data_IF_052476121476
#
_entry.id   IF_052476121476
#
_cell.length_a   1.000
_cell.length_b   1.000
_cell.length_c   1.000
_cell.angle_alpha   90.00
_cell.angle_beta   90.00
_cell.angle_gamma   90.00
#
_symmetry.space_group_name_H-M   'P 1'
#
loop_
_entity.id
_entity.type
_entity.pdbx_description
1 polymer ?
#
# COMPACT_ATOMS: atom_id res chain seq x y z
N UNK A 1 10.29 -14.00 11.07
CA UNK A 1 9.15 -14.93 10.22
C UNK A 1 7.68 -14.25 10.87
N UNK A 2 6.94 -13.49 10.30
CA UNK A 2 6.53 -13.29 8.92
C UNK A 2 5.61 -12.39 8.60
N UNK A 3 6.29 -11.00 7.96
CA UNK A 3 5.55 -9.66 7.85
C UNK A 3 4.92 -9.64 6.63
N UNK A 4 3.29 -10.17 6.66
CA UNK A 4 2.48 -10.96 6.32
C UNK A 4 0.84 -10.11 6.59
N UNK A 5 0.74 -9.01 7.09
CA UNK A 5 -0.23 -8.33 7.45
C UNK A 5 -0.69 -6.83 7.05
N UNK A 6 -1.49 -7.08 6.06
CA UNK A 6 -2.66 -6.05 5.74
C UNK A 6 -3.09 -6.30 4.62
N UNK A 7 -3.37 -7.43 3.93
CA UNK A 7 -4.19 -8.29 2.51
C UNK A 7 -5.44 -9.02 2.97
N UNK A 8 -5.39 -9.46 4.28
CA UNK A 8 -6.31 -10.67 4.29
C UNK A 8 -7.53 -11.03 5.26
N UNK A 9 -8.67 -9.70 4.95
CA UNK A 9 -9.38 -9.61 5.73
C UNK A 9 -10.76 -9.41 4.78
N UNK A 10 -11.50 -10.62 4.30
CA UNK A 10 -12.78 -10.80 3.42
C UNK A 10 -12.96 -11.37 1.95
N UNK A 11 -11.83 -12.36 2.15
CA UNK A 11 -12.27 -13.06 0.77
C UNK A 11 -12.47 -14.58 1.30
N UNK A 12 -13.23 -14.34 1.73
CA UNK A 12 -14.54 -16.05 2.15
C UNK A 12 -16.09 -15.67 2.14
N UNK A 13 -16.75 -16.32 0.86
CA UNK A 13 -18.31 -15.76 1.07
C UNK A 13 -18.97 -15.66 0.18
N UNK A 14 -19.07 -16.74 -0.84
CA UNK A 14 -19.62 -16.90 -2.06
C UNK A 14 -20.11 -18.33 -1.44
N UNK A 15 -21.11 -18.35 -1.01
CA UNK A 15 -22.17 -19.61 -0.92
C UNK A 15 -22.41 -20.24 -2.39
N UNK A 16 -22.03 -21.57 -2.38
CA UNK A 16 -22.74 -22.23 -3.78
C UNK A 16 -23.05 -23.87 -3.21
N UNK A 17 -24.84 -23.33 -3.51
CA UNK A 17 -25.37 -24.54 -2.98
C UNK A 17 -25.40 -25.81 -3.61
N UNK A 18 -25.46 -27.01 -2.90
CA UNK A 18 -25.42 -28.36 -3.78
C UNK A 18 -26.59 -28.94 -4.11
N UNK A 19 -26.65 -29.37 -5.29
CA UNK A 19 -28.00 -30.44 -5.41
C UNK A 19 -27.79 -30.04 -7.00
N UNK A 20 -27.59 -31.34 -8.06
CA UNK A 20 -27.61 -32.93 -8.09
C UNK A 20 -27.07 -33.07 -9.05
N UNK A 21 -26.95 -34.52 -9.09
CA UNK A 21 -26.77 -36.02 -10.57
C UNK A 21 -27.38 -35.93 -11.70
N UNK A 22 -25.92 -36.05 -12.39
CA UNK A 22 -26.68 -36.43 -13.59
C UNK A 22 -25.66 -36.39 -15.14
N UNK A 23 -25.11 -37.84 -15.31
CA UNK A 23 -24.47 -38.47 -16.32
C UNK A 23 -23.71 -37.93 -17.66
N UNK A 24 -22.68 -38.59 -18.75
CA UNK A 24 -21.88 -38.71 -19.67
C UNK A 24 -22.44 -38.05 -20.69
N UNK A 25 -21.49 -37.08 -21.18
CA UNK A 25 -20.67 -37.06 -22.75
C UNK A 25 -20.29 -36.65 -22.95
N UNK A 26 -19.16 -36.97 -23.98
CA UNK A 26 -17.96 -36.15 -24.60
C UNK A 26 -18.35 -35.09 -25.62
N UNK A 27 -18.00 -34.03 -25.98
CA UNK A 27 -18.00 -32.94 -27.05
C UNK A 27 -16.83 -32.13 -26.76
N UNK A 28 -15.94 -32.35 -27.81
CA UNK A 28 -15.28 -31.57 -28.68
C UNK A 28 -14.96 -30.28 -28.58
N UNK A 29 -14.85 -29.41 -28.17
CA UNK A 29 -15.24 -27.96 -27.87
C UNK A 29 -14.17 -26.87 -28.35
N UNK A 30 -13.89 -26.65 -29.69
CA UNK A 30 -13.03 -25.65 -29.91
C UNK A 30 -12.40 -24.39 -28.98
N UNK A 31 -11.34 -24.95 -28.88
CA UNK A 31 -10.20 -23.76 -27.71
C UNK A 31 -10.33 -22.56 -28.42
N UNK A 32 -11.34 -21.44 -27.60
CA UNK A 32 -10.59 -19.94 -27.72
C UNK A 32 -9.46 -20.06 -27.26
N UNK A 33 -8.30 -19.45 -28.07
CA UNK A 33 -7.16 -18.85 -27.58
C UNK A 33 -7.46 -18.11 -26.88
N UNK A 34 -7.06 -18.13 -25.31
CA UNK A 34 -7.30 -17.12 -24.40
C UNK A 34 -5.81 -16.23 -24.72
N UNK A 35 -5.97 -15.12 -25.67
CA UNK A 35 -4.69 -14.18 -25.87
C UNK A 35 -3.57 -14.24 -24.76
N UNK A 36 -2.50 -14.62 -24.74
CA UNK A 36 -2.13 -14.29 -23.01
C UNK A 36 -2.13 -13.37 -23.01
N UNK A 37 -2.43 -12.41 -21.90
CA UNK A 37 -2.42 -10.54 -21.83
C UNK A 37 -0.76 -10.61 -21.73
N UNK A 38 0.18 -10.43 -22.32
CA UNK A 38 0.65 -9.86 -22.40
C UNK A 38 1.26 -9.06 -21.02
N UNK A 39 2.23 -9.23 -20.53
CA UNK A 39 3.36 -8.12 -18.94
C UNK A 39 2.74 -6.96 -19.17
N UNK A 40 1.58 -6.47 -18.74
CA UNK A 40 1.43 -5.16 -18.66
C UNK A 40 3.05 -4.00 -18.35
N UNK A 41 2.68 -3.12 -19.41
CA UNK A 41 4.24 -2.05 -19.49
C UNK A 41 4.14 -1.46 -18.13
N UNK A 42 5.68 -1.44 -17.82
CA UNK A 42 5.96 -0.23 -16.74
C UNK A 42 5.03 0.92 -16.67
N UNK A 43 4.69 1.17 -15.20
CA UNK A 43 4.46 2.47 -15.15
C UNK A 43 5.33 3.12 -15.62
N UNK A 44 5.37 4.60 -15.54
CA UNK A 44 5.91 5.36 -15.88
C UNK A 44 5.63 6.73 -15.12
N UNK A 45 7.23 7.72 -15.22
CA UNK A 45 6.23 8.78 -13.73
C UNK A 45 5.17 9.29 -13.77
N UNK A 46 4.73 9.69 -15.33
CA UNK A 46 3.47 11.02 -15.59
C UNK A 46 2.13 9.87 -14.74
N UNK A 47 2.46 8.64 -15.11
CA UNK A 47 1.04 8.05 -14.52
C UNK A 47 0.91 7.86 -12.81
N UNK A 48 1.91 7.91 -12.22
CA UNK A 48 2.66 7.37 -10.89
C UNK A 48 1.96 9.11 -10.23
N UNK A 49 2.52 9.88 -10.79
CA UNK A 49 1.89 11.66 -11.01
C UNK A 49 0.40 11.65 -10.82
N UNK A 50 0.04 11.07 -11.93
CA UNK A 50 -1.43 11.30 -11.93
C UNK A 50 -2.21 9.81 -10.92
N UNK A 51 -1.68 9.32 -10.26
CA UNK A 51 -2.23 8.34 -9.68
C UNK A 51 -2.21 9.13 -8.07
N UNK A 52 -1.55 9.54 -7.73
CA UNK A 52 -0.97 10.25 -6.43
C UNK A 52 -1.74 11.52 -6.51
N UNK A 53 -2.02 12.60 -7.73
CA UNK A 53 -3.20 13.40 -7.90
C UNK A 53 -4.55 12.80 -7.82
N UNK A 54 -4.59 11.84 -8.63
CA UNK A 54 -5.99 10.86 -8.34
C UNK A 54 -6.19 10.81 -6.51
N UNK A 55 -5.03 10.15 -5.94
CA UNK A 55 -5.53 9.66 -4.60
C UNK A 55 -5.76 11.25 -3.72
N UNK A 56 -4.60 11.79 -3.75
CA UNK A 56 -5.49 13.19 -3.61
C UNK A 56 -6.40 13.85 -3.47
N UNK A 57 -7.10 13.60 -4.86
CA UNK A 57 -8.54 14.22 -4.72
C UNK A 57 -9.12 13.62 -4.32
N UNK A 58 -9.27 12.08 -4.59
CA UNK A 58 -10.59 11.26 -3.95
C UNK A 58 -10.63 11.04 -2.41
N UNK A 59 -9.07 10.92 -2.19
CA UNK A 59 -9.11 9.74 -0.76
C UNK A 59 -8.69 10.82 0.81
N UNK A 60 -8.57 12.15 -0.18
CA UNK A 60 -8.60 13.39 0.51
C UNK A 60 -9.55 14.30 0.82
N UNK A 61 -10.64 14.50 -0.06
CA UNK A 61 -11.87 14.66 0.21
C UNK A 61 -12.67 15.19 1.43
N UNK A 62 -12.54 15.92 2.18
CA UNK A 62 -13.24 16.07 3.64
C UNK A 62 -14.90 15.89 3.26
N UNK A 63 -15.65 16.04 2.72
CA UNK A 63 -16.73 16.16 2.19
C UNK A 63 -17.37 14.79 1.74
N UNK A 64 -16.05 14.01 1.20
CA UNK A 64 -16.93 12.24 0.56
C UNK A 64 -15.67 11.26 1.30
N UNK A 65 -14.95 12.06 2.66
CA UNK A 65 -14.55 10.89 3.44
C UNK A 65 -15.02 10.09 4.66
N UNK A 66 -16.20 10.59 4.88
CA UNK A 66 -16.99 9.84 5.78
C UNK A 66 -17.93 8.70 5.42
N UNK A 67 -17.73 7.25 5.11
CA UNK A 67 -18.12 5.64 5.14
C UNK A 67 -18.22 5.57 3.64
N UNK A 68 -16.98 5.88 3.12
CA UNK A 68 -16.53 5.20 1.26
C UNK A 68 -16.14 3.69 1.89
N UNK A 69 -16.48 2.93 1.17
CA UNK A 69 -15.91 1.25 0.95
C UNK A 69 -14.87 1.21 0.71
N UNK A 70 -13.54 0.31 0.89
CA UNK A 70 -12.63 0.33 -0.51
C UNK A 70 -12.39 0.12 -1.76
N UNK A 71 -13.82 -0.15 -2.19
CA UNK A 71 -14.11 -0.96 -3.31
C UNK A 71 -14.25 0.41 -4.29
N UNK A 72 -15.33 1.71 -3.42
CA UNK A 72 -15.46 2.57 -4.07
C UNK A 72 -14.78 3.68 -4.36
N UNK A 73 -13.47 3.26 -3.24
CA UNK A 73 -12.72 4.31 -3.27
C UNK A 73 -11.76 4.34 -4.65
N UNK A 74 -11.03 3.19 -5.08
CA UNK A 74 -10.88 2.58 -6.32
C UNK A 74 -11.47 2.89 -7.59
N UNK A 75 -12.42 2.35 -7.51
CA UNK A 75 -13.10 3.19 -8.84
C UNK A 75 -13.31 4.58 -9.06
N UNK A 76 -13.58 5.20 -8.07
CA UNK A 76 -13.25 6.65 -8.55
C UNK A 76 -11.76 7.31 -8.37
N UNK A 77 -10.62 6.95 -7.91
CA UNK A 77 -9.66 7.18 -8.06
C UNK A 77 -9.15 6.60 -9.07
N UNK A 78 -9.94 4.94 -10.08
CA UNK A 78 -9.92 5.20 -11.50
C UNK A 78 -10.32 5.75 -12.20
N UNK A 79 -11.70 6.52 -12.44
CA UNK A 79 -12.59 7.21 -12.86
C UNK A 79 -11.65 8.53 -13.20
N UNK A 80 -10.95 8.69 -12.11
CA UNK A 80 -10.54 10.14 -12.06
C UNK A 80 -9.17 10.40 -12.97
N UNK A 81 -8.54 9.14 -12.89
CA UNK A 81 -7.31 8.96 -13.61
C UNK A 81 -7.73 8.89 -15.00
N UNK A 82 -8.51 8.11 -14.91
CA UNK A 82 -8.82 8.18 -16.97
C UNK A 82 -9.95 9.47 -17.12
N UNK A 83 -10.10 10.30 -16.50
CA UNK A 83 -10.74 11.55 -16.99
C UNK A 83 -9.58 12.48 -17.11
N UNK A 84 -8.56 12.34 -16.88
CA UNK A 84 -7.37 13.53 -16.40
C UNK A 84 -6.18 12.60 -17.33
N UNK A 85 -6.08 11.97 -17.51
CA UNK A 85 -5.13 11.11 -18.57
C UNK A 85 -4.99 11.61 -19.67
N UNK A 86 -3.32 12.21 -20.25
CA UNK A 86 -2.79 13.31 -21.25
C UNK A 86 -1.91 12.54 -22.26
N UNK A 87 -2.42 10.99 -22.07
CA UNK A 87 -1.34 9.57 -22.32
C UNK A 87 -2.22 8.79 -22.18
N UNK A 88 -1.82 7.88 -23.30
CA UNK A 88 -1.83 6.41 -23.58
C UNK A 88 -1.71 5.48 -22.59
N UNK A 89 -2.92 5.07 -21.91
CA UNK A 89 -2.84 4.52 -20.70
C UNK A 89 -4.26 3.69 -20.28
N UNK A 90 -3.45 2.12 -20.26
CA UNK A 90 -4.72 1.19 -20.36
C UNK A 90 -4.90 0.36 -18.68
N UNK A 91 -4.56 0.95 -17.95
CA UNK A 91 -4.69 0.85 -16.19
C UNK A 91 -5.63 0.13 -15.82
N UNK A 92 -5.86 -1.01 -15.24
CA UNK A 92 -6.68 -1.13 -14.39
C UNK A 92 -6.82 -1.14 -12.96
N UNK A 93 -8.29 -1.01 -12.71
CA UNK A 93 -8.67 -0.41 -11.13
C UNK A 93 -7.24 -0.85 -9.73
N UNK A 94 -7.12 -2.52 -10.31
CA UNK A 94 -6.11 -3.23 -9.49
C UNK A 94 -4.80 -2.79 -9.45
N UNK A 95 -4.79 -2.77 -11.12
CA UNK A 95 -3.15 -2.30 -11.13
C UNK A 95 -2.52 -0.81 -10.76
N UNK A 96 -3.18 -0.07 -10.86
CA UNK A 96 -3.01 1.06 -10.07
C UNK A 96 -2.69 0.89 -8.43
N UNK A 97 -4.28 0.32 -8.09
CA UNK A 97 -4.46 -0.10 -6.47
C UNK A 97 -2.91 -0.64 -5.61
N UNK A 98 -2.61 -1.63 -6.58
CA UNK A 98 -1.15 -2.41 -6.38
C UNK A 98 0.08 -1.39 -6.47
N UNK A 99 -0.13 -0.52 -7.70
CA UNK A 99 1.40 0.45 -7.79
C UNK A 99 1.27 1.54 -6.56
N UNK A 100 -0.06 1.99 -6.16
CA UNK A 100 -0.21 3.20 -5.00
C UNK A 100 0.31 2.86 -3.65
N UNK A 101 0.27 1.16 -3.61
CA UNK A 101 0.66 0.09 -2.88
C UNK A 101 1.96 0.35 -2.42
N UNK A 102 3.15 -0.20 -3.52
CA UNK A 102 4.38 0.15 -3.58
C UNK A 102 4.86 1.78 -3.28
N UNK A 103 4.26 2.63 -4.38
CA UNK A 103 4.52 3.82 -4.11
C UNK A 103 4.47 4.50 -2.27
N UNK A 104 3.13 3.92 -2.10
CA UNK A 104 3.19 3.99 -0.36
C UNK A 104 4.05 3.78 0.08
N UNK A 105 4.39 2.42 0.07
CA UNK A 105 5.27 1.94 1.00
C UNK A 105 6.85 2.14 0.73
N UNK A 106 7.68 2.55 -0.48
CA UNK A 106 8.78 2.93 -0.63
C UNK A 106 9.11 4.20 0.21
N UNK A 107 7.80 5.22 -0.55
CA UNK A 107 7.71 6.45 0.23
C UNK A 107 8.04 6.88 1.73
N UNK A 108 6.89 5.65 2.71
CA UNK A 108 7.05 6.12 3.94
C UNK A 108 8.63 5.39 4.16
N UNK A 109 9.32 4.54 4.08
CA UNK A 109 10.63 4.13 3.89
C UNK A 109 11.60 5.05 3.92
N UNK A 110 11.85 5.77 2.50
CA UNK A 110 12.48 6.78 2.35
C UNK A 110 11.81 8.22 3.15
N UNK A 111 10.72 8.56 3.79
CA UNK A 111 10.71 9.43 4.85
C UNK A 111 11.52 9.64 6.15
N UNK A 112 11.52 7.94 6.65
CA UNK A 112 11.95 7.28 7.38
C UNK A 112 13.18 7.79 7.49
N UNK A 113 14.09 7.66 6.81
CA UNK A 113 15.44 7.60 6.05
C UNK A 113 15.78 9.33 6.37
N UNK A 114 15.30 9.95 5.82
CA UNK A 114 14.98 11.46 6.05
C UNK A 114 14.75 12.08 7.25
N UNK A 115 13.97 11.49 7.83
CA UNK A 115 13.80 12.17 8.80
C UNK A 115 14.91 11.72 10.13
N UNK A 116 15.41 10.51 9.87
CA UNK A 116 16.71 10.43 10.03
C UNK A 116 18.11 11.00 9.76
N UNK A 117 17.94 11.55 8.91
CA UNK A 117 19.22 12.80 8.34
C UNK A 117 19.13 14.24 8.82
N UNK A 118 17.48 14.38 9.22
CA UNK A 118 16.89 15.88 9.60
C UNK A 118 17.82 15.56 11.16
N UNK A 119 17.24 14.87 11.96
CA UNK A 119 17.34 14.49 12.95
C UNK A 119 18.98 14.68 13.84
N UNK A 120 19.89 14.16 12.66
CA UNK A 120 21.48 14.36 13.08
C UNK A 120 21.74 15.92 12.59
N UNK A 121 21.28 16.88 12.53
CA UNK A 121 21.45 18.71 12.54
C UNK A 121 22.81 18.55 11.97
N UNK A 122 23.10 18.38 10.77
CA UNK A 122 24.23 18.91 10.12
C UNK A 122 24.14 20.42 9.70
N UNK A 123 24.83 21.36 10.20
CA UNK A 123 24.86 22.52 9.87
C UNK A 123 25.54 22.70 8.05
N UNK A 124 24.90 23.71 7.49
CA UNK A 124 25.39 23.87 6.01
C UNK A 124 24.66 23.09 5.02
N UNK A 125 24.08 21.72 5.79
CA UNK A 125 23.51 20.74 4.57
C UNK A 125 22.47 21.47 3.99
N UNK A 126 21.96 21.81 2.61
CA UNK A 126 20.99 21.83 1.60
C UNK A 126 20.14 21.48 1.52
N UNK A 127 18.74 21.26 1.45
CA UNK A 127 17.15 20.46 1.25
C UNK A 127 17.53 18.76 0.52
N UNK A 128 18.76 19.25 -0.50
CA UNK A 128 19.12 18.33 -2.17
C UNK A 128 20.10 17.53 -0.97
N UNK A 129 21.15 18.36 -0.29
CA UNK A 129 22.22 17.06 0.29
C UNK A 129 21.09 16.41 1.05
N UNK A 130 20.27 16.49 1.93
CA UNK A 130 19.77 15.72 3.12
C UNK A 130 19.30 14.66 2.20
N UNK A 131 18.15 14.76 0.98
CA UNK A 131 17.56 14.09 0.13
C UNK A 131 18.89 12.64 -0.68
N UNK A 132 19.70 13.77 -1.04
CA UNK A 132 20.82 12.38 -1.07
C UNK A 132 20.70 11.68 -0.73
N UNK A 133 21.96 11.98 0.95
CA UNK A 133 22.07 11.10 1.96
C UNK A 133 20.77 10.04 2.42
N UNK A 134 19.02 10.41 2.10
CA UNK A 134 18.41 9.78 2.68
C UNK A 134 18.12 8.79 1.25
N UNK A 135 18.50 8.89 0.18
CA UNK A 135 18.32 7.96 -0.74
C UNK A 135 19.57 6.96 -0.58
N UNK A 136 20.47 7.41 0.01
CA UNK A 136 21.92 6.43 0.29
C UNK A 136 21.31 5.46 1.37
N UNK A 137 20.83 6.13 2.19
CA UNK A 137 19.90 5.59 3.67
C UNK A 137 19.13 4.52 2.54
N UNK A 138 18.35 4.87 1.69
CA UNK A 138 17.38 3.79 2.00
C UNK A 138 17.66 2.88 0.74
N UNK A 139 18.80 3.19 0.17
CA UNK A 139 19.18 2.03 -0.87
C UNK A 139 20.10 0.55 -0.14
N UNK A 140 21.00 1.38 1.03
CA UNK A 140 21.79 0.65 1.85
C UNK A 140 20.80 -0.32 2.67
N UNK A 141 19.57 0.32 3.33
CA UNK A 141 18.93 -0.54 3.89
C UNK A 141 18.01 -1.55 3.46
N UNK A 142 17.77 -1.48 1.46
CA UNK A 142 16.60 -2.91 1.44
C UNK A 142 17.84 -3.89 0.70
N UNK A 143 17.17 -4.80 1.21
CA UNK A 143 17.81 -6.13 1.25
C UNK A 143 18.17 -6.78 -0.05
N UNK A 144 17.77 -5.85 -1.40
CA UNK A 144 18.43 -6.20 -3.19
C UNK A 144 18.87 -4.86 -3.48
N UNK A 145 19.08 -3.73 -2.60
CA UNK A 145 19.74 -3.05 -2.69
C UNK A 145 19.24 -1.82 -3.71
N UNK A 146 17.72 -1.82 -3.70
CA UNK A 146 16.83 -1.34 -4.40
C UNK A 146 17.26 0.26 -4.70
N UNK A 147 17.49 0.96 -5.38
CA UNK A 147 17.40 2.60 -5.53
C UNK A 147 16.00 3.23 -5.23
N UNK A 148 15.93 4.09 -4.65
CA UNK A 148 14.48 5.59 -4.37
C UNK A 148 13.91 5.48 -5.91
N UNK A 149 13.09 5.12 -6.16
CA UNK A 149 12.42 5.44 -7.51
C UNK A 149 11.24 6.23 -7.40
N UNK A 150 10.89 6.77 -6.33
CA UNK A 150 9.44 7.55 -6.46
C UNK A 150 9.37 8.94 -6.01
N UNK A 151 10.80 9.79 -6.12
CA UNK A 151 10.95 10.97 -5.82
C UNK A 151 9.76 12.22 -6.15
N UNK A 152 9.37 11.40 -7.26
CA UNK A 152 8.66 12.52 -8.39
C UNK A 152 7.34 12.71 -7.17
N UNK A 153 6.93 11.37 -6.90
CA UNK A 153 5.49 11.14 -5.86
C UNK A 153 5.79 11.76 -5.12
N UNK A 154 6.74 11.55 -3.46
CA UNK A 154 7.19 12.39 -2.69
C UNK A 154 7.23 13.79 -2.93
N UNK A 155 7.85 14.48 -3.79
CA UNK A 155 7.73 15.84 -3.92
C UNK A 155 6.41 16.15 -3.72
N UNK A 156 5.10 15.61 -4.48
CA UNK A 156 4.17 16.02 -4.38
C UNK A 156 3.40 15.97 -3.10
N UNK A 157 3.68 14.63 -2.51
CA UNK A 157 2.83 14.64 -1.20
C UNK A 157 3.50 14.86 0.21
N UNK A 158 4.85 15.33 0.05
CA UNK A 158 5.06 15.88 1.22
C UNK A 158 4.80 17.26 1.76
N UNK A 159 3.75 17.99 1.05
CA UNK A 159 3.62 19.51 1.50
C UNK A 159 1.86 19.28 1.55
N UNK A 160 1.67 18.42 1.66
CA UNK A 160 0.24 17.87 1.90
C UNK A 160 -0.54 17.71 3.25
N UNK A 161 -0.97 19.05 4.23
CA UNK A 161 -1.38 18.78 5.74
C UNK A 161 -1.48 16.92 5.91
N UNK A 162 -2.97 16.57 5.52
CA UNK A 162 -3.33 15.59 5.39
C UNK A 162 -2.58 14.52 5.92
N UNK A 163 -1.39 14.05 4.73
CA UNK A 163 -0.36 13.09 4.83
C UNK A 163 0.29 13.53 5.45
N UNK A 164 0.77 14.70 6.19
CA UNK A 164 1.75 14.77 7.22
C UNK A 164 0.95 14.08 8.58
N UNK A 165 0.04 14.34 9.23
CA UNK A 165 -1.01 14.08 10.14
C UNK A 165 -1.24 12.41 9.96
N UNK A 166 -1.08 11.86 8.40
CA UNK A 166 -0.94 10.03 8.86
C UNK A 166 -0.21 9.70 9.19
N UNK A 167 1.29 10.52 8.92
CA UNK A 167 2.56 10.01 9.13
C UNK A 167 2.66 9.81 10.61
N UNK A 168 2.45 11.07 11.34
CA UNK A 168 2.20 10.99 12.64
C UNK A 168 1.96 9.56 13.37
N UNK A 169 0.60 9.81 13.00
CA UNK A 169 -0.52 8.09 13.11
C UNK A 169 0.49 6.87 13.00
N UNK A 170 0.79 6.45 11.56
CA UNK A 170 1.57 5.45 11.60
C UNK A 170 2.82 5.49 12.46
N UNK A 171 3.73 6.48 12.70
CA UNK A 171 5.13 7.08 13.70
C UNK A 171 4.20 6.65 15.00
N UNK A 172 3.00 6.66 15.55
CA UNK A 172 2.83 6.84 17.05
C UNK A 172 2.10 5.66 17.19
N UNK A 173 1.92 4.73 15.80
CA UNK A 173 1.48 3.47 16.37
C UNK A 173 2.92 2.44 16.48
N UNK A 174 3.75 2.70 16.04
CA UNK A 174 5.20 1.95 16.47
C UNK A 174 5.44 2.13 17.72
N UNK A 175 5.16 3.46 18.38
CA UNK A 175 5.84 3.44 19.83
C UNK A 175 4.50 3.03 21.28
N UNK A 176 3.46 2.24 20.43
CA UNK A 176 2.83 1.16 21.87
C UNK A 176 3.79 0.17 22.01
N UNK A 177 4.17 -0.34 22.89
CA UNK A 177 5.26 -1.32 22.93
C UNK A 177 4.12 -2.68 23.02
N UNK A 178 4.53 -3.17 21.67
CA UNK A 178 4.11 -4.57 21.65
C UNK A 178 3.70 -5.48 22.94
N UNK A 179 2.63 -5.95 23.55
CA UNK A 179 2.32 -6.47 24.74
C UNK A 179 2.28 -7.69 24.07
N UNK A 180 3.19 -8.32 23.72
CA UNK A 180 3.55 -10.15 23.48
C UNK A 180 2.27 -10.51 23.81
N UNK A 181 1.05 -10.88 23.49
CA UNK A 181 -0.30 -11.84 23.96
C UNK A 181 0.55 -13.49 24.33
N UNK A 182 1.56 -13.79 24.29
CA UNK A 182 2.12 -14.64 25.05
C UNK A 182 2.71 -14.19 26.48
N UNK A 183 2.88 -13.04 26.36
CA UNK A 183 3.51 -12.56 27.78
C UNK A 183 1.60 -12.81 28.96
N UNK A 184 0.99 -11.93 28.03
CA UNK A 184 -0.76 -12.16 28.47
C UNK A 184 -1.30 -13.49 28.46
N UNK A 185 -0.75 -14.63 27.64
CA UNK A 185 -1.53 -15.30 28.21
C UNK A 185 -0.98 -16.60 29.03
N UNK A 186 0.35 -16.14 29.38
CA UNK A 186 1.36 -16.72 30.79
C UNK A 186 0.99 -15.99 31.56
N UNK A 187 0.63 -14.74 31.58
CA UNK A 187 0.15 -14.19 33.42
C UNK A 187 -1.66 -14.62 33.55
N UNK A 188 -2.30 -14.41 32.40
CA UNK A 188 -3.91 -15.34 32.82
C UNK A 188 -3.43 -16.75 33.44
N UNK A 189 -2.77 -17.64 32.84
CA UNK A 189 -2.63 -18.73 32.97
C UNK A 189 -2.05 -19.29 34.79
N UNK A 190 -1.24 -18.17 34.60
CA UNK A 190 -0.54 -18.15 35.89
C UNK A 190 -1.75 -17.69 37.34
N UNK A 191 -2.90 -16.71 36.72
CA UNK A 191 -3.36 -15.91 37.70
C UNK A 191 -4.64 -17.01 37.85
N UNK A 192 -4.97 -18.00 36.69
CA UNK A 192 -5.98 -18.47 36.96
C UNK A 192 -5.73 -20.09 37.59
N UNK A 193 -4.06 -20.27 37.53
CA UNK A 193 -3.80 -21.08 38.44
C UNK A 193 -3.80 -21.01 40.21
N UNK A 194 -3.44 -19.81 39.91
CA UNK A 194 -3.37 -18.94 42.07
C UNK A 194 -4.93 -18.77 42.87
N UNK A 195 -6.04 -18.96 41.36
CA UNK A 195 -7.57 -18.99 41.98
C UNK A 195 -8.26 -20.44 42.28
N UNK A 196 -7.38 -21.38 41.46
CA UNK A 196 -7.60 -23.07 42.15
C UNK A 196 -7.24 -23.76 42.75
N UNK A 197 -6.13 -22.91 43.75
CA UNK A 197 -5.22 -23.45 45.22
C UNK A 197 -6.27 -22.86 46.46
#
# INVERSE_FOLDING_TARGET
MDSGYYTNLLVNGIEESQATRGDVRIQHGRATAKSSQGRSKNFRDEEDILLVSAWLNVGMDPIQGVDQTHGTLWRRIHEYFNANKKFDSNRSEVSLMNRWSGIQHDVNLFCGCLSRVEARNHSGWSIDDKIANACVMFKAEDPKDKKFSYLHCWKILKDKPKWMDRRKEIGSAKNQPLRNRRQRQILLQHQLQMQLS
#
